data_IF_507623132000
#
_entry.id   IF_507623132000
#
_cell.length_a   1.000
_cell.length_b   1.000
_cell.length_c   1.000
_cell.angle_alpha   90.00
_cell.angle_beta   90.00
_cell.angle_gamma   90.00
#
_symmetry.space_group_name_H-M   'P 1'
#
loop_
_entity.id
_entity.type
_entity.pdbx_description
1 polymer ?
#
# COMPACT_ATOMS: atom_id res chain seq x y z
N UNK A 1 55.78 80.43 -2.83
CA UNK A 1 56.32 79.15 -2.42
C UNK A 1 55.61 78.00 -1.16
N UNK A 2 54.41 78.64 -1.53
CA UNK A 2 53.32 77.20 -0.86
C UNK A 2 52.58 76.68 -1.43
N UNK A 3 51.48 77.10 -2.32
CA UNK A 3 51.38 76.20 -3.31
C UNK A 3 51.76 75.17 -3.72
N UNK A 4 52.96 75.13 -4.50
CA UNK A 4 53.23 73.82 -5.32
C UNK A 4 53.79 72.93 -4.00
N UNK A 5 53.92 72.78 -2.99
CA UNK A 5 53.79 71.61 -1.80
C UNK A 5 52.84 71.06 -1.04
N UNK A 6 51.83 71.60 -1.38
CA UNK A 6 50.22 71.45 -1.14
C UNK A 6 49.70 70.34 -1.74
N UNK A 7 50.03 70.69 -3.20
CA UNK A 7 49.35 69.82 -4.27
C UNK A 7 49.99 68.11 -4.03
N UNK A 8 50.87 67.78 -4.25
CA UNK A 8 51.10 66.39 -3.75
C UNK A 8 50.46 65.46 -2.41
N UNK A 9 50.27 66.06 -1.91
CA UNK A 9 49.22 65.83 -0.37
C UNK A 9 48.18 65.86 -0.54
N UNK A 10 47.24 66.98 -1.32
CA UNK A 10 46.01 66.88 -2.09
C UNK A 10 45.74 65.20 -3.04
N UNK A 11 46.68 65.38 -4.20
CA UNK A 11 46.71 64.51 -4.84
C UNK A 11 46.73 62.91 -3.87
N UNK A 12 47.50 62.84 -2.92
CA UNK A 12 47.69 61.55 -1.87
C UNK A 12 46.16 60.79 -1.21
N UNK A 13 45.65 62.27 -0.77
CA UNK A 13 44.21 62.30 0.36
C UNK A 13 43.00 61.53 -0.95
N UNK A 14 43.06 62.20 -1.93
CA UNK A 14 42.21 61.81 -3.16
C UNK A 14 42.17 60.41 -3.46
N UNK A 15 43.68 59.92 -3.61
CA UNK A 15 43.84 58.77 -4.17
C UNK A 15 43.19 57.86 -2.65
N UNK A 16 43.84 57.99 -1.68
CA UNK A 16 43.21 57.19 -0.26
C UNK A 16 41.98 57.26 -0.21
N UNK A 17 40.94 58.34 -0.16
CA UNK A 17 39.69 58.53 -0.80
C UNK A 17 39.10 57.36 -1.89
N UNK A 18 39.74 57.46 -3.07
CA UNK A 18 38.96 56.45 -4.62
C UNK A 18 39.53 55.12 -3.36
N UNK A 19 40.98 54.95 -3.20
CA UNK A 19 41.01 53.34 -2.78
C UNK A 19 40.27 52.81 -1.90
N UNK A 20 39.41 53.40 -0.34
CA UNK A 20 38.66 53.66 0.36
C UNK A 20 37.54 53.18 -0.41
N UNK A 21 37.38 53.72 -1.05
CA UNK A 21 35.42 53.89 -1.98
C UNK A 21 35.56 52.21 -2.43
N UNK A 22 36.45 52.19 -3.11
CA UNK A 22 37.09 50.91 -3.94
C UNK A 22 36.24 49.16 -2.95
N UNK A 23 37.35 49.90 -1.64
CA UNK A 23 37.66 48.64 -0.92
C UNK A 23 35.92 48.42 -0.34
N UNK A 24 35.10 49.45 0.11
CA UNK A 24 34.31 49.26 0.11
C UNK A 24 33.10 48.79 -0.60
N UNK A 25 33.06 49.39 -1.67
CA UNK A 25 32.51 48.26 -2.82
C UNK A 25 32.70 47.23 -2.82
N UNK A 26 33.63 46.70 -3.19
CA UNK A 26 33.78 45.30 -3.17
C UNK A 26 33.66 44.59 -1.78
N UNK A 27 33.79 45.23 -0.82
CA UNK A 27 32.98 44.26 0.78
C UNK A 27 31.94 44.56 0.76
N UNK A 28 30.77 45.33 0.38
CA UNK A 28 29.41 45.27 0.17
C UNK A 28 28.81 44.02 -1.06
N UNK A 29 29.70 44.10 -2.04
CA UNK A 29 29.70 42.87 -3.10
C UNK A 29 29.76 41.55 -2.45
N UNK A 30 30.91 41.06 -1.37
CA UNK A 30 31.04 40.16 -1.40
C UNK A 30 29.97 39.77 -0.18
N UNK A 31 29.84 40.87 0.91
CA UNK A 31 28.69 40.68 1.83
C UNK A 31 26.89 40.47 1.44
N UNK A 32 27.27 41.16 0.14
CA UNK A 32 25.66 40.55 -0.70
C UNK A 32 26.24 39.12 -0.87
N UNK A 33 27.40 38.75 -1.88
CA UNK A 33 27.15 36.84 -2.04
C UNK A 33 27.14 36.20 -1.28
N UNK A 34 27.72 36.58 -0.02
CA UNK A 34 27.41 35.88 1.43
C UNK A 34 26.44 35.70 1.79
N UNK A 35 25.29 36.80 2.34
CA UNK A 35 23.90 36.68 1.75
C UNK A 35 23.24 35.91 0.85
N UNK A 36 23.45 35.95 -0.40
CA UNK A 36 22.97 35.00 -1.20
C UNK A 36 23.37 33.70 -1.03
N UNK A 37 24.36 33.08 -0.43
CA UNK A 37 24.84 32.05 -0.23
C UNK A 37 24.31 31.06 0.91
N UNK A 38 24.43 32.11 1.79
CA UNK A 38 23.80 31.32 3.48
C UNK A 38 22.25 31.42 2.92
N UNK A 39 21.62 32.27 2.06
CA UNK A 39 19.71 32.05 1.89
C UNK A 39 19.82 30.34 1.06
N UNK A 40 21.26 30.31 -0.03
CA UNK A 40 20.48 29.01 -0.98
C UNK A 40 20.93 27.64 0.28
N UNK A 41 21.87 27.76 0.91
CA UNK A 41 22.10 26.82 2.14
C UNK A 41 20.90 26.72 2.74
N UNK A 42 20.12 27.99 3.42
CA UNK A 42 18.75 26.80 3.91
C UNK A 42 18.13 26.40 3.31
N UNK A 43 17.70 27.03 1.93
CA UNK A 43 17.22 26.28 1.48
C UNK A 43 17.65 25.00 1.16
N UNK A 44 18.62 24.57 0.72
CA UNK A 44 19.27 23.26 0.43
C UNK A 44 18.87 22.34 2.00
N UNK A 45 19.35 22.84 3.14
CA UNK A 45 18.89 22.04 4.42
C UNK A 45 17.69 21.61 4.42
N UNK A 46 16.53 22.60 4.04
CA UNK A 46 14.77 22.40 4.07
C UNK A 46 15.03 21.53 3.35
N UNK A 47 15.09 21.14 1.68
CA UNK A 47 15.40 20.12 1.32
C UNK A 47 15.68 19.28 1.50
N UNK A 48 16.81 18.80 2.08
CA UNK A 48 17.79 17.93 2.60
C UNK A 48 16.99 17.19 4.02
N UNK A 49 15.79 17.47 4.70
CA UNK A 49 15.21 17.56 5.34
C UNK A 49 13.77 17.13 5.19
N UNK A 50 13.71 17.14 3.70
CA UNK A 50 12.50 16.00 3.21
C UNK A 50 12.45 14.63 2.88
N UNK A 51 13.90 14.87 2.53
CA UNK A 51 14.07 13.33 1.73
C UNK A 51 14.34 12.27 2.18
N UNK A 52 14.48 12.16 3.86
CA UNK A 52 13.93 11.29 4.40
C UNK A 52 12.64 10.83 4.69
N UNK A 53 11.76 12.02 4.63
CA UNK A 53 10.06 11.32 4.83
C UNK A 53 9.72 10.88 3.70
N UNK A 54 9.91 11.26 2.20
CA UNK A 54 9.92 10.74 0.92
C UNK A 54 10.83 9.61 0.75
N UNK A 55 11.55 8.81 1.35
CA UNK A 55 12.25 7.77 1.19
C UNK A 55 11.18 6.35 2.16
N UNK A 56 10.99 6.84 3.24
CA UNK A 56 9.83 6.43 3.85
C UNK A 56 8.66 6.29 3.48
N UNK A 57 8.26 7.07 2.78
CA UNK A 57 7.21 7.01 2.12
C UNK A 57 7.08 6.04 1.01
N UNK A 58 8.54 6.01 -0.04
CA UNK A 58 8.34 5.09 -0.72
C UNK A 58 8.90 3.70 -0.33
N UNK A 59 9.40 3.65 0.59
CA UNK A 59 9.70 2.27 1.28
C UNK A 59 8.06 1.42 1.84
N UNK A 60 7.22 2.37 2.39
CA UNK A 60 6.25 2.28 3.13
C UNK A 60 5.14 1.49 1.56
N UNK A 61 4.77 2.47 0.70
CA UNK A 61 4.44 2.18 -0.45
C UNK A 61 4.89 0.63 -1.01
N UNK A 62 6.20 0.90 -1.26
CA UNK A 62 6.45 -0.18 -1.91
C UNK A 62 6.45 -1.99 -1.13
N UNK A 63 5.81 -1.79 0.38
CA UNK A 63 5.68 -2.84 1.10
C UNK A 63 4.12 -3.11 1.03
N UNK A 64 3.61 -2.15 1.10
CA UNK A 64 1.79 -2.31 0.61
C UNK A 64 1.80 -2.71 -0.39
N UNK A 65 2.06 -2.11 -2.10
CA UNK A 65 2.47 -2.97 -2.78
C UNK A 65 3.06 -4.23 -3.14
N UNK A 66 4.04 -5.15 -2.49
CA UNK A 66 4.39 -6.60 -2.19
C UNK A 66 3.23 -7.03 -1.32
N UNK A 67 2.33 -6.66 -0.60
CA UNK A 67 1.35 -6.92 0.47
C UNK A 67 0.28 -7.34 -0.67
N UNK A 68 -0.05 -6.35 -1.19
CA UNK A 68 -1.63 -6.04 -2.00
C UNK A 68 -1.44 -7.27 -3.09
N UNK A 69 0.04 -7.47 -3.80
CA UNK A 69 0.63 -8.61 -5.22
C UNK A 69 0.09 -10.24 -4.19
N UNK A 70 0.83 -10.01 -3.13
CA UNK A 70 0.95 -11.66 -2.44
C UNK A 70 -0.98 -11.93 -2.28
N UNK A 71 -1.78 -10.97 -1.47
CA UNK A 71 -3.11 -10.99 -1.57
C UNK A 71 -3.77 -11.28 -2.63
N UNK A 72 -3.73 -10.72 -3.98
CA UNK A 72 -3.95 -10.87 -5.50
C UNK A 72 -4.02 -12.62 -5.79
N UNK A 73 -2.46 -12.82 -5.23
CA UNK A 73 -1.68 -14.45 -6.02
C UNK A 73 -2.69 -15.14 -5.15
N UNK A 74 -3.01 -15.15 -3.43
CA UNK A 74 -3.67 -16.22 -2.82
C UNK A 74 -5.31 -16.24 -3.10
N UNK A 75 -5.68 -14.97 -3.73
CA UNK A 75 -7.05 -14.84 -4.38
C UNK A 75 -7.32 -15.31 -5.56
N UNK A 76 -6.21 -15.40 -6.65
CA UNK A 76 -6.28 -16.67 -7.78
C UNK A 76 -6.22 -17.81 -7.68
N UNK A 77 -5.77 -17.94 -6.55
CA UNK A 77 -5.18 -19.92 -6.27
C UNK A 77 -7.03 -19.96 -6.09
N UNK A 78 -7.70 -19.54 -5.12
CA UNK A 78 -8.58 -20.06 -4.06
C UNK A 78 -10.00 -19.45 -5.43
N UNK A 79 -9.84 -18.28 -6.35
CA UNK A 79 -10.93 -18.73 -7.40
C UNK A 79 -10.63 -20.28 -8.80
N UNK A 80 -9.42 -20.17 -8.38
CA UNK A 80 -9.32 -21.30 -8.99
C UNK A 80 -9.55 -22.72 -8.66
N UNK A 81 -9.27 -23.01 -7.70
CA UNK A 81 -9.51 -23.69 -6.73
C UNK A 81 -11.44 -24.11 -6.65
N UNK A 82 -11.98 -22.99 -6.70
CA UNK A 82 -13.25 -22.80 -6.55
C UNK A 82 -13.76 -23.77 -8.04
N UNK A 83 -12.94 -22.75 -9.16
CA UNK A 83 -13.36 -23.12 -10.43
C UNK A 83 -13.46 -24.79 -10.62
N UNK A 84 -11.95 -25.60 -9.74
CA UNK A 84 -11.62 -26.86 -9.64
C UNK A 84 -13.44 -27.51 -9.37
N UNK A 85 -13.87 -27.09 -8.11
CA UNK A 85 -14.53 -28.22 -7.04
C UNK A 85 -15.78 -27.42 -8.21
N UNK A 86 -15.76 -26.88 -8.43
CA UNK A 86 -17.28 -26.63 -9.33
C UNK A 86 -17.55 -27.74 -10.50
N UNK A 87 -16.18 -27.78 -11.24
CA UNK A 87 -16.14 -28.93 -12.27
C UNK A 87 -16.70 -30.14 -12.09
N UNK A 88 -15.84 -30.29 -10.44
CA UNK A 88 -15.97 -31.60 -9.92
C UNK A 88 -17.28 -32.33 -9.30
N UNK A 89 -18.00 -31.36 -9.28
CA UNK A 89 -19.69 -31.21 -8.47
C UNK A 89 -20.59 -31.25 -9.76
N UNK A 90 -19.95 -30.63 -10.85
CA UNK A 90 -20.90 -31.08 -12.15
C UNK A 90 -21.08 -32.33 -12.53
N UNK A 91 -19.20 -32.77 -12.73
CA UNK A 91 -19.23 -33.78 -13.63
C UNK A 91 -19.79 -35.26 -12.55
N UNK A 92 -19.55 -34.86 -11.01
CA UNK A 92 -19.88 -36.24 -10.21
C UNK A 92 -21.74 -36.25 -10.31
N UNK A 93 -22.41 -35.30 -10.30
CA UNK A 93 -23.72 -34.53 -10.96
C UNK A 93 -24.36 -35.09 -12.11
N UNK A 94 -23.79 -35.36 -13.26
CA UNK A 94 -23.73 -35.51 -14.30
C UNK A 94 -23.45 -37.34 -14.37
N UNK A 95 -22.56 -38.14 -13.76
CA UNK A 95 -22.44 -39.86 -13.50
C UNK A 95 -23.67 -40.34 -12.49
N UNK A 96 -24.29 -39.77 -11.85
CA UNK A 96 -25.16 -40.28 -10.73
C UNK A 96 -26.56 -40.15 -11.30
N UNK A 97 -26.77 -39.60 -12.42
CA UNK A 97 -28.22 -40.23 -13.42
C UNK A 97 -28.85 -41.62 -13.60
N UNK A 98 -27.28 -42.46 -13.10
CA UNK A 98 -27.50 -44.19 -13.61
C UNK A 98 -27.82 -44.60 -12.14
N UNK A 99 -27.56 -44.05 -10.84
CA UNK A 99 -27.44 -44.55 -9.74
C UNK A 99 -27.39 -43.73 -8.41
N UNK A 100 -28.11 -44.03 -7.72
CA UNK A 100 -28.84 -43.37 -6.63
C UNK A 100 -27.87 -42.02 -6.20
N UNK A 101 -28.29 -40.86 -6.10
CA UNK A 101 -27.68 -39.79 -5.71
C UNK A 101 -27.14 -39.77 -4.56
N UNK A 102 -25.97 -39.11 -3.95
CA UNK A 102 -25.66 -39.51 -2.57
C UNK A 102 -25.67 -38.08 -2.17
N UNK A 103 -26.50 -38.33 -1.00
CA UNK A 103 -26.85 -36.58 -0.88
C UNK A 103 -25.97 -36.35 0.30
N UNK A 104 -25.02 -36.94 0.87
CA UNK A 104 -24.21 -36.52 1.79
C UNK A 104 -22.91 -35.82 1.34
N UNK A 105 -22.29 -36.84 -0.31
CA UNK A 105 -21.59 -35.97 -0.79
C UNK A 105 -21.78 -34.73 -1.54
N UNK A 106 -23.23 -34.86 -2.21
CA UNK A 106 -23.66 -33.57 -2.25
C UNK A 106 -23.13 -32.16 -1.54
N UNK A 107 -23.91 -32.23 -0.37
CA UNK A 107 -24.02 -31.44 0.92
C UNK A 107 -22.60 -31.15 1.28
N UNK A 108 -21.41 -32.13 1.33
CA UNK A 108 -20.27 -31.55 1.52
C UNK A 108 -19.75 -30.92 0.30
N UNK A 109 -19.92 -31.17 -0.50
CA UNK A 109 -19.53 -30.61 -1.53
C UNK A 109 -20.20 -28.85 -1.89
N UNK A 110 -21.56 -28.69 -2.04
CA UNK A 110 -22.05 -27.23 -1.86
C UNK A 110 -21.55 -26.11 -0.41
N UNK A 111 -21.41 -26.61 0.58
CA UNK A 111 -20.16 -26.72 1.91
C UNK A 111 -19.48 -26.35 1.67
N UNK A 112 -18.72 -26.83 0.82
CA UNK A 112 -17.34 -26.05 0.60
C UNK A 112 -17.17 -25.86 -0.79
N UNK A 113 -17.77 -25.47 -1.36
CA UNK A 113 -18.08 -24.35 -2.54
C UNK A 113 -18.20 -23.08 -1.25
N UNK A 114 -18.90 -22.83 -0.96
CA UNK A 114 -19.26 -21.75 0.10
C UNK A 114 -18.11 -21.56 1.07
N UNK A 115 -17.43 -22.25 1.34
CA UNK A 115 -16.07 -22.11 2.32
C UNK A 115 -15.10 -21.00 1.67
N UNK A 116 -15.19 -21.60 0.59
CA UNK A 116 -14.44 -21.18 -0.68
C UNK A 116 -14.66 -19.92 -1.56
N UNK A 117 -16.20 -19.43 -2.06
CA UNK A 117 -16.54 -18.31 -2.09
C UNK A 117 -16.71 -16.80 -1.17
N UNK A 118 -16.32 -18.04 0.26
CA UNK A 118 -16.31 -16.52 1.63
C UNK A 118 -15.27 -15.99 1.48
N UNK A 119 -14.68 -14.99 0.24
CA UNK A 119 -13.49 -14.42 0.61
C UNK A 119 -13.55 -12.77 0.51
N UNK A 120 -13.33 -12.76 2.13
CA UNK A 120 -12.86 -11.43 2.83
C UNK A 120 -14.55 -10.96 3.32
N UNK A 121 -15.58 -11.92 3.73
CA UNK A 121 -16.83 -12.09 4.02
C UNK A 121 -17.83 -11.17 2.88
N UNK A 122 -17.78 -11.25 1.66
CA UNK A 122 -18.45 -11.27 0.56
C UNK A 122 -19.36 -12.47 0.57
N UNK A 123 -20.41 -12.30 0.37
CA UNK A 123 -21.65 -13.47 0.08
C UNK A 123 -22.06 -14.08 1.31
N UNK A 124 -21.79 -13.46 2.69
CA UNK A 124 -22.67 -13.73 3.84
C UNK A 124 -23.85 -14.43 3.77
N UNK A 125 -25.07 -13.60 3.52
CA UNK A 125 -25.98 -13.94 3.16
C UNK A 125 -26.28 -14.92 2.67
N UNK A 126 -26.05 -14.93 1.33
CA UNK A 126 -26.15 -16.29 0.14
C UNK A 126 -25.66 -17.63 0.72
N UNK A 127 -24.55 -18.01 1.34
CA UNK A 127 -23.73 -18.74 2.20
C UNK A 127 -24.84 -19.28 3.38
N UNK A 128 -25.30 -18.42 4.49
CA UNK A 128 -26.21 -18.73 4.84
C UNK A 128 -27.17 -18.96 4.99
N UNK A 129 -27.82 -18.45 3.79
CA UNK A 129 -29.23 -19.53 3.47
C UNK A 129 -28.77 -20.41 2.85
N UNK A 130 -28.07 -21.33 1.99
CA UNK A 130 -27.27 -22.44 1.41
C UNK A 130 -27.19 -23.24 2.62
N UNK A 131 -26.30 -22.88 3.45
CA UNK A 131 -26.34 -23.22 5.23
C UNK A 131 -27.65 -23.84 5.59
N UNK A 132 -28.76 -23.64 6.00
CA UNK A 132 -29.99 -23.34 6.43
C UNK A 132 -30.59 -24.12 5.36
N UNK A 133 -30.42 -24.26 4.04
CA UNK A 133 -31.33 -25.26 3.41
C UNK A 133 -30.99 -26.79 3.51
N UNK A 134 -30.02 -26.84 3.61
CA UNK A 134 -29.18 -27.85 3.76
C UNK A 134 -28.94 -28.39 5.07
N UNK A 135 -29.26 -27.47 6.07
CA UNK A 135 -29.45 -28.12 7.40
C UNK A 135 -31.57 -28.47 7.53
N UNK A 136 -31.76 -27.91 7.20
CA UNK A 136 -33.25 -27.96 6.70
C UNK A 136 -33.89 -29.56 5.62
N UNK A 137 -32.69 -29.64 5.39
CA UNK A 137 -32.76 -30.78 4.17
C UNK A 137 -32.43 -32.27 4.85
N UNK A 138 -31.54 -32.25 6.44
CA UNK A 138 -31.42 -33.44 7.08
C UNK A 138 -32.11 -33.23 8.75
N UNK A 139 -32.70 -32.19 8.84
CA UNK A 139 -34.03 -32.00 9.94
C UNK A 139 -34.64 -33.70 10.14
N UNK A 140 -34.45 -34.00 11.50
CA UNK A 140 -34.60 -35.36 11.95
C UNK A 140 -34.01 -36.41 11.50
N UNK A 141 -32.74 -36.31 10.72
CA UNK A 141 -31.87 -37.11 10.15
C UNK A 141 -30.69 -36.89 11.58
N UNK A 142 -29.57 -38.31 11.21
CA UNK A 142 -28.12 -38.08 11.72
C UNK A 142 -27.45 -37.58 10.73
N UNK A 143 -26.83 -36.17 10.98
CA UNK A 143 -26.14 -35.96 9.77
C UNK A 143 -24.40 -36.73 9.99
N UNK A 144 -24.26 -37.06 8.50
CA UNK A 144 -23.13 -37.34 8.49
C UNK A 144 -21.65 -36.17 9.18
N UNK A 145 -20.39 -37.35 9.28
CA UNK A 145 -19.18 -36.30 10.10
C UNK A 145 -18.86 -35.60 9.43
N UNK A 146 -18.71 -35.94 7.71
CA UNK A 146 -17.89 -34.83 6.85
C UNK A 146 -18.84 -34.06 6.50
N UNK A 147 -20.15 -33.69 6.91
CA UNK A 147 -21.19 -32.64 6.09
C UNK A 147 -20.97 -31.48 7.86
N UNK A 148 -20.84 -32.25 8.82
CA UNK A 148 -21.00 -31.70 10.16
C UNK A 148 -19.46 -30.71 10.40
N UNK A 149 -18.38 -31.52 9.76
CA UNK A 149 -17.63 -30.63 10.00
C UNK A 149 -17.39 -29.30 8.99
N UNK A 150 -17.81 -29.89 7.82
CA UNK A 150 -17.91 -28.82 6.80
C UNK A 150 -18.72 -27.67 7.42
N UNK A 151 -19.64 -27.43 7.97
CA UNK A 151 -20.77 -26.51 8.71
C UNK A 151 -19.73 -25.91 9.81
N UNK A 152 -19.39 -26.29 10.46
CA UNK A 152 -18.80 -26.09 12.05
C UNK A 152 -17.81 -25.13 10.94
N UNK A 153 -16.66 -25.26 10.35
CA UNK A 153 -16.00 -24.38 9.78
C UNK A 153 -16.04 -23.34 9.09
N UNK A 154 -17.49 -23.55 8.06
CA UNK A 154 -18.50 -22.47 7.83
C UNK A 154 -19.16 -21.29 8.46
N UNK A 155 -19.73 -21.93 10.26
CA UNK A 155 -20.28 -20.91 11.01
C UNK A 155 -18.76 -20.28 11.90
N UNK A 156 -17.73 -20.80 11.52
CA UNK A 156 -16.80 -19.89 12.04
C UNK A 156 -16.11 -19.17 11.41
N UNK A 157 -16.17 -19.18 10.17
CA UNK A 157 -15.83 -18.26 9.23
C UNK A 157 -17.03 -17.32 8.90
N UNK A 158 -18.07 -17.43 9.59
CA UNK A 158 -19.56 -16.63 9.44
C UNK A 158 -19.66 -16.01 10.93
N UNK A 159 -18.72 -15.86 11.90
CA UNK A 159 -18.70 -15.71 13.01
C UNK A 159 -19.78 -16.05 13.80
N UNK A 160 -20.40 -17.45 13.58
CA UNK A 160 -21.51 -17.92 14.14
C UNK A 160 -21.24 -19.38 15.12
#
# INVERSE_FOLDING_TARGET
>A
MVLSRSIPAVLQIVRSGDQLRNAHHALMQVVSQQNELNMRRANIELVAQQLPVLQATADTLNKQSAVLLAGFTALREKATQLALLINDMRNESRGTSAQSWDKDRFAEGILRLCQMALIDGRVCDEVETITNEISNGYSGQTVPGSVADSWLRLDSLLGM
#
